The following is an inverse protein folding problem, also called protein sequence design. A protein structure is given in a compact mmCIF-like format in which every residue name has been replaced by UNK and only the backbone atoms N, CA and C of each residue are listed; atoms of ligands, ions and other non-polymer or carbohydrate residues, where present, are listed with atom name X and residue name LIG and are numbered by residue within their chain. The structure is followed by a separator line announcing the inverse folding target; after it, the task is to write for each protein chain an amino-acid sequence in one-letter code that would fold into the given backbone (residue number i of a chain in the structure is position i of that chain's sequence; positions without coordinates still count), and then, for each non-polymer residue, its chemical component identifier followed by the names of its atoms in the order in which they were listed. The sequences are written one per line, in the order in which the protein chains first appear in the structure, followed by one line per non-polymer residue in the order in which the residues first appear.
data_IF_462884177076
#
_entry.id   IF_462884177076
#
_cell.length_a   1.000
_cell.length_b   1.000
_cell.length_c   1.000
_cell.angle_alpha   90.00
_cell.angle_beta   90.00
_cell.angle_gamma   90.00
#
_symmetry.space_group_name_H-M   'P 1'
#
loop_
_entity.id
_entity.type
_entity.pdbx_description
1 polymer ?
#
# COMPACT_ATOMS: atom_id res chain seq x y z
N UNK A 1 -11.20 -16.82 -4.38
CA UNK A 1 -12.22 -17.40 -3.69
C UNK A 1 -13.41 -17.00 -4.41
N UNK A 2 -13.84 -16.24 -5.52
CA UNK A 2 -15.11 -16.05 -5.78
C UNK A 2 -15.32 -17.60 -6.45
N UNK A 3 -14.71 -18.52 -7.01
CA UNK A 3 -14.58 -19.82 -7.24
C UNK A 3 -15.27 -20.81 -6.57
N UNK A 4 -14.86 -20.64 -5.40
CA UNK A 4 -15.06 -21.61 -4.21
C UNK A 4 -16.51 -20.68 -3.72
N UNK A 5 -17.10 -19.72 -3.86
CA UNK A 5 -18.23 -19.14 -3.44
C UNK A 5 -19.38 -19.77 -4.42
N UNK A 6 -19.36 -20.06 -5.68
CA UNK A 6 -20.19 -20.04 -6.71
C UNK A 6 -20.31 -21.51 -6.44
N UNK A 7 -18.91 -22.29 -6.07
CA UNK A 7 -19.27 -23.80 -5.94
C UNK A 7 -20.31 -24.25 -4.50
N UNK A 8 -20.02 -23.41 -3.37
CA UNK A 8 -20.83 -23.34 -2.08
C UNK A 8 -22.67 -23.24 -2.66
N UNK A 9 -22.40 -22.01 -3.25
CA UNK A 9 -24.04 -21.54 -3.86
C UNK A 9 -24.27 -23.04 -4.38
N UNK A 10 -24.28 -23.62 -5.58
CA UNK A 10 -24.32 -24.47 -6.33
C UNK A 10 -24.52 -25.68 -5.52
N UNK A 11 -23.94 -26.25 -4.29
CA UNK A 11 -24.26 -27.33 -3.74
C UNK A 11 -23.37 -28.20 -4.16
N UNK A 12 -22.11 -27.46 -4.80
CA UNK A 12 -21.21 -29.09 -5.11
C UNK A 12 -20.07 -28.62 -4.26
N UNK A 13 -19.84 -29.76 -3.22
CA UNK A 13 -18.65 -29.83 -2.16
C UNK A 13 -17.53 -30.31 -2.53
N UNK A 14 -17.23 -31.21 -3.64
CA UNK A 14 -16.26 -31.33 -4.10
C UNK A 14 -14.96 -31.59 -3.56
N UNK A 15 -14.56 -30.15 -3.28
CA UNK A 15 -13.43 -29.66 -2.70
C UNK A 15 -14.02 -29.48 -1.28
N UNK A 16 -14.49 -29.84 -0.61
CA UNK A 16 -15.32 -29.15 1.07
C UNK A 16 -16.00 -30.61 1.45
N UNK A 17 -15.23 -31.63 1.62
CA UNK A 17 -15.02 -32.93 2.29
C UNK A 17 -15.92 -32.81 3.20
N UNK A 18 -15.12 -32.06 4.59
CA UNK A 18 -16.00 -31.73 5.51
C UNK A 18 -17.06 -31.24 5.68
N UNK A 19 -17.51 -30.39 4.81
CA UNK A 19 -18.58 -29.47 4.50
C UNK A 19 -19.72 -30.15 4.10
N UNK A 20 -19.76 -31.71 2.96
CA UNK A 20 -20.27 -32.52 2.36
C UNK A 20 -20.82 -32.91 3.74
N UNK A 21 -20.44 -33.45 4.61
CA UNK A 21 -20.78 -33.98 5.61
C UNK A 21 -21.44 -33.53 6.73
N UNK A 22 -21.85 -32.15 6.44
CA UNK A 22 -22.44 -31.83 7.75
C UNK A 22 -24.13 -31.46 6.93
N UNK A 23 -24.90 -31.77 8.41
CA UNK A 23 -26.24 -31.74 7.63
C UNK A 23 -27.07 -30.66 7.68
N UNK A 24 -25.70 -29.69 8.31
CA UNK A 24 -27.18 -28.00 8.23
C UNK A 24 -26.56 -27.49 7.05
N UNK A 25 -25.44 -28.21 6.35
CA UNK A 25 -24.40 -27.57 5.26
C UNK A 25 -25.95 -26.77 4.29
N UNK A 26 -26.61 -27.48 3.83
CA UNK A 26 -27.67 -26.88 2.82
C UNK A 26 -28.66 -25.92 3.73
N UNK A 27 -28.51 -25.59 4.85
CA UNK A 27 -29.02 -24.91 5.26
C UNK A 27 -28.62 -23.34 5.46
N UNK A 28 -27.18 -23.35 5.64
CA UNK A 28 -25.75 -22.43 5.78
C UNK A 28 -25.47 -22.17 4.74
N UNK A 29 -25.57 -22.51 3.55
CA UNK A 29 -25.49 -22.59 2.07
C UNK A 29 -25.05 -20.82 1.56
N UNK A 30 -26.03 -20.29 1.71
CA UNK A 30 -25.88 -18.65 2.02
C UNK A 30 -25.11 -17.73 2.42
N UNK A 31 -24.62 -18.57 3.53
CA UNK A 31 -24.02 -17.98 4.54
C UNK A 31 -22.44 -17.91 4.32
N UNK A 32 -22.14 -19.21 4.05
CA UNK A 32 -20.81 -19.62 3.68
C UNK A 32 -20.55 -18.69 2.43
N UNK A 33 -21.26 -19.05 1.47
CA UNK A 33 -20.88 -18.33 -0.25
C UNK A 33 -20.87 -17.28 0.42
N UNK A 34 -21.93 -16.35 0.99
CA UNK A 34 -21.42 -15.09 1.54
C UNK A 34 -20.71 -14.48 1.91
N UNK A 35 -19.95 -15.30 3.17
CA UNK A 35 -18.63 -15.30 3.71
C UNK A 35 -17.68 -15.06 3.30
N UNK A 36 -17.53 -15.92 2.24
CA UNK A 36 -16.59 -16.41 0.78
C UNK A 36 -16.36 -15.29 0.26
N UNK A 37 -17.80 -14.25 -0.24
CA UNK A 37 -17.77 -13.05 -0.90
C UNK A 37 -17.13 -11.79 -0.12
N UNK A 38 -17.76 -11.43 0.55
CA UNK A 38 -17.17 -10.42 1.83
C UNK A 38 -16.06 -10.85 2.19
N UNK A 39 -15.07 -12.00 2.44
CA UNK A 39 -13.95 -12.04 2.50
C UNK A 39 -13.48 -11.54 1.44
N UNK A 40 -13.18 -12.14 0.02
CA UNK A 40 -12.38 -12.13 -1.25
C UNK A 40 -12.54 -10.19 -1.57
N UNK A 41 -13.87 -9.79 -1.33
CA UNK A 41 -13.63 -7.86 -1.28
C UNK A 41 -12.88 -7.27 -0.39
N UNK A 42 -12.99 -7.88 0.76
CA UNK A 42 -11.59 -7.28 2.37
C UNK A 42 -10.33 -7.79 1.53
N UNK A 43 -10.32 -9.02 0.47
CA UNK A 43 -8.55 -8.57 -0.15
C UNK A 43 -8.34 -8.29 -0.81
N UNK A 44 -9.36 -7.88 -1.83
CA UNK A 44 -9.49 -7.33 -3.17
C UNK A 44 -8.57 -5.79 -2.53
N UNK A 45 -9.84 -5.07 -1.12
CA UNK A 45 -9.41 -3.66 -0.99
C UNK A 45 -8.13 -3.78 0.24
N UNK A 46 -7.73 -4.92 0.62
CA UNK A 46 -6.42 -4.74 1.23
C UNK A 46 -5.44 -4.45 0.20
N UNK A 47 -5.51 -5.42 -0.63
CA UNK A 47 -4.71 -5.38 -2.21
C UNK A 47 -3.91 -4.13 -2.37
N UNK A 48 -5.62 -3.56 -3.02
CA UNK A 48 -5.71 -2.54 -3.68
C UNK A 48 -4.81 -1.26 -2.71
N UNK A 49 -5.56 -1.19 -1.47
CA UNK A 49 -4.61 -0.04 -0.56
C UNK A 49 -3.60 -0.76 -0.19
N UNK A 50 -2.61 -1.51 -0.34
CA UNK A 50 -1.44 -2.34 -0.56
C UNK A 50 -0.54 -1.65 -2.05
N UNK A 51 -1.01 -1.84 -3.18
CA UNK A 51 -0.46 -1.74 -4.35
C UNK A 51 -0.56 -0.04 -4.11
N UNK A 52 -1.67 0.84 -3.47
CA UNK A 52 -1.45 2.31 -3.37
C UNK A 52 -0.20 3.04 -2.33
N UNK A 53 0.13 2.04 -1.53
CA UNK A 53 1.54 2.18 -0.72
C UNK A 53 2.43 1.77 -1.42
N UNK A 54 2.70 0.94 -2.22
CA UNK A 54 3.81 0.90 -3.14
C UNK A 54 3.80 1.36 -4.00
N UNK A 55 3.09 2.04 -5.11
CA UNK A 55 3.22 3.49 -5.64
C UNK A 55 3.27 4.23 -4.66
N UNK A 56 2.93 5.27 -3.41
CA UNK A 56 3.70 5.80 -2.82
C UNK A 56 4.99 5.81 -2.19
N UNK A 57 5.38 4.21 -1.66
CA UNK A 57 6.92 3.85 -1.60
C UNK A 57 8.33 3.95 -2.60
N UNK A 58 7.36 3.72 -4.53
CA UNK A 58 8.58 3.44 -5.13
C UNK A 58 8.71 5.10 -5.15
N UNK A 59 7.72 6.05 -5.03
CA UNK A 59 8.05 7.39 -5.30
C UNK A 59 9.11 8.04 -4.12
N UNK A 60 9.04 7.44 -3.54
CA UNK A 60 10.04 7.92 -1.97
C UNK A 60 11.33 7.18 -2.48
N UNK A 61 11.40 6.18 -2.82
CA UNK A 61 12.18 4.88 -2.88
C UNK A 61 13.48 4.86 -3.74
N UNK A 62 12.98 5.40 -5.09
CA UNK A 62 13.30 5.31 -6.83
C UNK A 62 12.76 7.06 -7.56
N UNK A 63 12.89 8.04 -6.65
CA UNK A 63 12.09 9.54 -7.14
C UNK A 63 12.76 9.74 -8.56
N UNK A 64 13.48 9.54 -8.90
CA UNK A 64 14.74 10.00 -10.22
C UNK A 64 14.01 9.03 -11.34
N UNK A 65 13.12 8.20 -11.28
CA UNK A 65 12.65 7.00 -12.01
C UNK A 65 11.02 7.56 -12.10
N UNK A 66 10.67 8.05 -11.48
CA UNK A 66 9.26 8.44 -11.55
C UNK A 66 8.58 9.12 -12.79
N UNK A 67 7.37 8.94 -12.94
CA UNK A 67 6.62 10.07 -14.50
C UNK A 67 5.87 11.27 -13.37
N UNK A 68 6.49 12.43 -13.22
CA UNK A 68 5.38 13.58 -12.48
C UNK A 68 4.21 13.92 -13.32
N UNK A 69 3.85 13.58 -14.29
CA UNK A 69 2.47 13.65 -14.86
C UNK A 69 1.52 12.72 -14.26
N UNK A 70 2.30 11.31 -14.04
CA UNK A 70 1.13 10.18 -13.40
C UNK A 70 1.61 10.18 -11.51
N UNK A 71 2.36 11.37 -10.84
CA UNK A 71 1.94 11.08 -9.60
C UNK A 71 1.04 12.31 -9.48
N UNK A 72 0.94 11.97 -7.72
CA UNK A 72 0.34 12.97 -7.04
C UNK A 72 0.31 14.55 -7.51
N UNK A 73 -0.95 15.14 -7.42
CA UNK A 73 -0.83 16.37 -8.04
C UNK A 73 -0.49 17.40 -7.03
N UNK A 74 -0.10 17.22 -6.00
CA UNK A 74 0.47 18.19 -4.78
C UNK A 74 1.71 17.82 -4.28
N UNK A 75 2.50 17.06 -5.48
CA UNK A 75 3.80 16.36 -4.93
C UNK A 75 4.41 17.00 -6.73
N UNK A 76 4.14 16.46 -7.88
CA UNK A 76 4.46 17.12 -8.86
C UNK A 76 5.85 17.56 -9.37
N UNK A 77 5.45 18.79 -8.87
CA UNK A 77 6.09 20.04 -8.66
C UNK A 77 7.78 20.00 -8.19
N UNK A 78 7.60 19.48 -6.95
CA UNK A 78 8.89 18.81 -6.61
C UNK A 78 9.49 18.15 -6.50
N UNK A 79 8.77 16.93 -7.48
CA UNK A 79 9.36 16.14 -7.98
C UNK A 79 10.15 16.92 -9.36
N UNK A 80 9.40 17.54 -9.77
CA UNK A 80 10.42 18.28 -11.27
C UNK A 80 11.48 18.49 -10.87
N UNK A 81 11.78 19.61 -9.57
CA UNK A 81 12.32 20.06 -9.38
C UNK A 81 13.69 19.44 -8.69
N UNK A 82 13.43 18.03 -8.18
CA UNK A 82 14.40 16.95 -7.67
C UNK A 82 14.89 16.75 -8.83
N UNK A 83 14.17 16.05 -10.19
CA UNK A 83 14.62 15.19 -11.12
C UNK A 83 15.39 16.40 -12.05
N UNK A 84 15.19 17.81 -11.98
CA UNK A 84 15.84 18.85 -12.43
C UNK A 84 17.35 19.20 -11.84
N UNK A 85 17.62 18.76 -10.80
CA UNK A 85 19.18 19.09 -9.62
C UNK A 85 20.01 18.47 -10.24
N UNK A 86 20.47 18.62 -11.15
CA UNK A 86 22.06 17.38 -11.17
C UNK A 86 23.02 17.12 -9.79
N UNK A 87 23.00 18.16 -8.91
CA UNK A 87 23.41 17.57 -7.85
C UNK A 87 23.07 17.02 -6.91
N UNK A 88 21.37 16.99 -7.23
CA UNK A 88 20.73 16.17 -6.47
C UNK A 88 20.75 14.57 -7.09
N UNK A 89 20.90 14.39 -8.33
CA UNK A 89 20.36 13.15 -9.13
C UNK A 89 22.38 12.14 -8.89
N UNK A 90 23.27 13.51 -8.65
CA UNK A 90 24.47 12.98 -8.24
C UNK A 90 24.79 12.18 -6.82
N UNK A 91 24.05 13.34 -5.64
CA UNK A 91 23.81 12.95 -4.57
C UNK A 91 22.90 11.16 -4.42
N UNK A 92 22.01 11.41 -5.11
CA UNK A 92 21.29 10.11 -4.89
C UNK A 92 21.75 8.83 -5.82
N UNK A 93 22.97 8.92 -6.41
CA UNK A 93 23.51 7.74 -7.41
C UNK A 93 24.33 7.77 -6.34
N UNK A 94 24.89 8.30 -5.45
CA UNK A 94 26.44 7.99 -4.17
C UNK A 94 26.17 7.31 -3.37
N UNK A 95 24.99 8.35 -2.42
CA UNK A 95 24.27 7.83 -1.16
C UNK A 95 23.49 6.85 -0.56
N UNK A 96 23.40 6.10 0.29
CA UNK A 96 22.22 5.41 0.92
C UNK A 96 20.97 6.43 0.82
N UNK A 97 19.84 5.79 0.68
CA UNK A 97 18.43 6.61 0.41
C UNK A 97 18.33 7.34 1.77
N UNK A 98 18.27 6.57 2.67
CA UNK A 98 18.40 7.48 4.33
C UNK A 98 19.63 9.03 4.22
N UNK A 99 20.67 8.54 4.11
CA UNK A 99 21.93 9.77 3.91
C UNK A 99 21.46 10.67 2.64
N UNK A 100 20.44 10.03 1.47
CA UNK A 100 20.44 11.08 0.72
C UNK A 100 19.59 11.85 1.02
N UNK A 101 18.47 11.76 1.86
CA UNK A 101 17.52 12.19 2.42
C UNK A 101 17.55 13.20 3.40
N UNK A 102 18.47 12.78 4.39
CA UNK A 102 19.16 13.27 5.28
C UNK A 102 20.00 15.07 4.70
N UNK A 103 21.07 14.81 3.91
CA UNK A 103 21.50 15.69 2.82
C UNK A 103 20.62 17.38 2.66
N UNK A 104 19.55 16.95 2.51
CA UNK A 104 18.62 18.02 2.34
C UNK A 104 18.76 19.07 3.43
N UNK A 105 19.72 20.36 3.13
CA UNK A 105 19.69 21.23 3.91
C UNK A 105 18.76 22.82 3.64
N UNK A 106 18.51 22.43 2.33
CA UNK A 106 17.22 24.03 2.00
C UNK A 106 16.08 24.42 2.89
N UNK A 107 15.84 25.08 3.53
CA UNK A 107 13.91 25.26 3.71
C UNK A 107 13.31 25.52 2.52
N UNK A 108 13.36 25.50 1.77
CA UNK A 108 12.76 25.20 0.48
C UNK A 108 11.78 24.09 0.47
N UNK A 109 12.15 22.72 1.00
CA UNK A 109 11.36 21.47 1.45
C UNK A 109 10.56 21.64 2.66
N UNK A 110 10.76 23.04 3.32
CA UNK A 110 10.13 23.12 4.41
C UNK A 110 9.00 24.01 5.18
N UNK A 111 8.96 24.85 3.83
CA UNK A 111 7.73 25.81 3.64
C UNK A 111 6.44 25.03 3.17
N UNK A 112 6.56 23.97 2.31
CA UNK A 112 5.42 23.45 1.87
C UNK A 112 5.27 22.08 1.99
N UNK A 113 5.29 21.53 3.30
CA UNK A 113 5.02 19.89 3.78
C UNK A 113 5.93 19.27 2.68
N UNK A 114 6.72 19.40 2.31
CA UNK A 114 6.81 18.21 0.91
C UNK A 114 7.81 16.98 1.37
N UNK A 115 7.77 16.10 0.10
CA UNK A 115 8.10 14.77 0.22
C UNK A 115 8.61 13.86 1.25
N UNK A 116 9.88 14.38 1.70
CA UNK A 116 10.50 13.99 2.72
C UNK A 116 10.26 14.10 4.13
N UNK A 117 8.80 15.27 4.15
CA UNK A 117 8.00 15.16 5.35
C UNK A 117 6.92 14.08 6.07
N UNK A 118 6.32 14.08 4.43
CA UNK A 118 5.12 13.09 4.35
C UNK A 118 5.12 11.62 4.20
N UNK A 119 6.17 11.39 3.66
CA UNK A 119 6.85 9.79 3.21
C UNK A 119 7.82 9.74 3.96
N UNK A 120 8.84 9.92 5.26
CA UNK A 120 9.41 10.22 6.29
C UNK A 120 8.54 9.14 7.40
N UNK A 121 7.60 8.73 7.38
CA UNK A 121 6.68 7.61 7.94
C UNK A 121 7.04 6.40 7.31
N UNK A 122 7.30 6.47 5.85
CA UNK A 122 7.71 5.23 5.13
C UNK A 122 8.77 4.76 5.20
N UNK A 123 9.83 5.77 5.43
CA UNK A 123 11.66 5.03 5.81
C UNK A 123 12.03 4.80 7.00
N UNK A 124 10.86 4.51 7.96
CA UNK A 124 12.01 3.98 9.34
C UNK A 124 11.99 4.68 10.07
N UNK A 125 10.98 5.13 11.05
CA UNK A 125 10.81 4.83 12.45
C UNK A 125 10.70 3.46 13.10
N UNK A 126 10.58 3.16 14.04
CA UNK A 126 10.22 1.94 14.69
C UNK A 126 8.39 1.70 14.28
N UNK A 127 7.95 0.43 13.30
CA UNK A 127 7.13 0.59 13.23
C UNK A 127 6.07 0.02 14.65
N UNK A 128 5.06 0.46 14.83
CA UNK A 128 4.52 0.61 16.42
C UNK A 128 5.10 1.34 17.13
N UNK A 129 4.96 2.15 17.55
CA UNK A 129 4.77 3.11 19.14
C UNK A 129 3.28 3.50 19.66
N UNK A 130 2.59 2.81 20.07
CA UNK A 130 1.29 2.74 20.31
C UNK A 130 0.54 4.47 20.71
N UNK A 131 -0.27 4.06 20.05
CA UNK A 131 -1.92 5.29 20.46
C UNK A 131 -2.62 3.98 21.23
N UNK A 132 -2.38 3.68 21.88
CA UNK A 132 -3.68 3.60 23.30
C UNK A 132 -2.76 3.64 24.30
N UNK A 133 -3.21 4.73 25.01
CA UNK A 133 -3.23 5.19 26.51
C UNK A 133 -3.17 6.85 26.27
N UNK A 134 -3.89 7.34 26.54
CA UNK A 134 -4.56 8.73 26.57
C UNK A 134 -5.55 8.36 27.74
N UNK A 135 -5.98 9.03 28.90
CA UNK A 135 -6.88 8.14 29.82
C UNK A 135 -8.42 9.65 29.18
#
# INVERSE_FOLDING_TARGET
MIFFSRQISDKVFTHFATLATQKETIQNVKKYSKSLDDLHAEFCRWLSDVEKIDQSLQLVACPLSQNPETAPEEVQLELIDLQSDFVQKEKFSSLELRDFYASFTKPLFQTSGGWHRRYWCCLGQPMFVSRHLAS
#
